data_IF_677948288074
#
_entry.id   IF_677948288074
#
_cell.length_a   1.000
_cell.length_b   1.000
_cell.length_c   1.000
_cell.angle_alpha   90.00
_cell.angle_beta   90.00
_cell.angle_gamma   90.00
#
_symmetry.space_group_name_H-M   'P 1'
#
loop_
_entity.id
_entity.type
_entity.pdbx_description
1 polymer ?
#
# COMPACT_ATOMS: atom_id res chain seq x y z
N UNK A 1 -1.82 32.35 7.06
CA UNK A 1 -2.84 31.51 8.21
C UNK A 1 -2.65 30.05 8.46
N UNK A 2 -2.28 29.29 9.52
CA UNK A 2 -1.87 28.34 9.80
C UNK A 2 -2.98 27.13 9.39
N UNK A 3 -2.94 26.65 8.04
CA UNK A 3 -3.74 25.64 7.64
C UNK A 3 -3.98 24.76 8.94
N UNK A 4 -5.06 24.18 9.48
CA UNK A 4 -5.38 23.04 10.89
C UNK A 4 -6.00 22.10 9.58
N UNK A 5 -5.66 20.86 10.80
CA UNK A 5 -6.69 19.85 9.82
C UNK A 5 -6.40 18.79 11.37
N UNK A 6 -7.25 17.48 10.65
CA UNK A 6 -6.50 16.18 11.47
C UNK A 6 -6.08 15.46 10.15
N UNK A 7 -4.97 14.55 10.25
CA UNK A 7 -4.47 13.22 9.43
C UNK A 7 -5.48 11.62 9.79
N UNK A 8 -5.58 11.34 8.03
CA UNK A 8 -6.61 10.94 7.88
C UNK A 8 -5.63 9.43 6.93
N UNK A 9 -4.99 9.01 7.49
CA UNK A 9 -4.53 7.63 6.74
C UNK A 9 -3.24 8.63 6.43
N UNK A 10 -3.03 9.09 4.99
CA UNK A 10 -1.57 9.30 3.91
C UNK A 10 -2.26 10.46 3.84
N UNK A 11 -3.25 11.16 4.07
CA UNK A 11 -4.17 12.31 3.80
C UNK A 11 -4.07 13.13 5.07
N UNK A 12 -4.26 14.76 4.81
CA UNK A 12 -4.60 15.47 5.78
C UNK A 12 -6.36 16.10 5.76
N UNK A 13 -7.16 15.75 6.51
CA UNK A 13 -8.32 16.68 6.38
C UNK A 13 -8.33 18.14 6.75
N UNK A 14 -8.79 18.93 6.25
CA UNK A 14 -8.73 20.34 6.35
C UNK A 14 -9.95 21.06 7.54
N UNK A 15 -9.58 21.56 8.46
CA UNK A 15 -10.81 21.65 9.40
C UNK A 15 -10.99 23.10 9.31
N UNK A 16 -12.27 23.16 9.30
CA UNK A 16 -13.01 24.29 9.07
C UNK A 16 -13.52 24.81 10.76
N UNK A 17 -13.75 24.51 11.19
CA UNK A 17 -14.05 24.80 12.78
C UNK A 17 -13.22 25.07 14.02
N UNK A 18 -12.13 25.02 13.76
CA UNK A 18 -11.06 25.25 14.61
C UNK A 18 -10.38 24.43 14.93
N UNK A 19 -11.06 23.18 15.02
CA UNK A 19 -10.61 21.74 15.77
C UNK A 19 -9.48 20.85 15.20
N UNK A 20 -8.62 21.11 14.64
CA UNK A 20 -7.46 20.55 13.47
C UNK A 20 -6.17 20.92 14.54
N UNK A 21 -5.04 20.23 14.44
CA UNK A 21 -3.78 20.56 14.64
C UNK A 21 -3.18 20.78 13.39
N UNK A 22 -2.01 21.82 13.61
CA UNK A 22 -1.63 22.70 12.82
C UNK A 22 -0.82 22.09 11.56
N UNK A 23 -1.03 22.63 10.27
CA UNK A 23 -0.35 21.57 9.33
C UNK A 23 0.80 22.53 9.12
N UNK A 24 1.95 21.99 8.92
CA UNK A 24 3.20 22.51 8.72
C UNK A 24 3.86 22.12 6.95
N UNK A 25 3.30 22.82 6.10
CA UNK A 25 4.29 22.63 4.84
C UNK A 25 5.71 23.00 5.25
N UNK A 26 6.26 21.73 4.37
CA UNK A 26 7.66 21.83 4.26
C UNK A 26 7.93 22.10 2.49
N UNK A 27 9.10 23.11 1.93
CA UNK A 27 9.25 23.01 0.44
C UNK A 27 10.06 21.84 0.05
N UNK A 28 9.74 21.40 -1.18
CA UNK A 28 9.95 20.26 -2.19
C UNK A 28 11.44 20.09 -2.32
N UNK A 29 12.06 19.09 -1.60
CA UNK A 29 13.60 18.95 -1.74
C UNK A 29 14.22 19.24 -2.99
N UNK A 30 14.82 19.49 -3.56
CA UNK A 30 15.69 19.25 -4.79
C UNK A 30 15.89 17.70 -4.54
N UNK A 31 15.51 17.28 -5.76
CA UNK A 31 15.99 15.71 -6.31
C UNK A 31 17.02 15.26 -7.42
N UNK A 32 18.00 14.43 -7.06
CA UNK A 32 18.34 13.99 -8.26
C UNK A 32 18.52 13.32 -9.22
N UNK A 33 18.78 13.29 -10.31
CA UNK A 33 18.36 12.98 -11.46
C UNK A 33 18.26 11.12 -11.32
N UNK A 34 16.99 10.45 -11.47
CA UNK A 34 16.91 9.08 -11.27
C UNK A 34 15.90 8.85 -9.31
N UNK A 35 15.65 10.34 -8.83
CA UNK A 35 14.47 10.21 -8.06
C UNK A 35 13.92 10.72 -7.69
N UNK A 36 12.81 10.92 -7.20
CA UNK A 36 11.21 11.70 -7.22
C UNK A 36 11.41 11.72 -5.58
N UNK A 37 10.78 13.04 -4.80
CA UNK A 37 10.32 13.19 -3.99
C UNK A 37 9.14 12.72 -3.44
N UNK A 38 8.77 11.78 -2.93
CA UNK A 38 7.55 11.19 -2.14
C UNK A 38 6.61 11.91 -1.11
N UNK A 39 5.55 12.71 -1.13
CA UNK A 39 5.09 13.29 -0.11
C UNK A 39 3.82 13.02 0.97
N UNK A 40 4.79 12.79 2.06
CA UNK A 40 3.58 12.53 3.24
C UNK A 40 3.30 13.09 4.45
N UNK A 41 2.43 12.94 5.60
CA UNK A 41 2.23 13.69 6.20
C UNK A 41 2.40 13.18 7.49
N UNK A 42 2.74 13.32 8.33
CA UNK A 42 3.74 13.05 9.87
C UNK A 42 3.10 13.83 11.21
N UNK A 43 2.45 13.25 12.03
CA UNK A 43 1.91 13.98 13.25
C UNK A 43 3.15 13.70 14.42
N UNK A 44 3.66 14.84 14.73
CA UNK A 44 4.77 15.39 15.51
C UNK A 44 4.06 16.45 16.79
N UNK A 45 4.52 15.86 18.52
CA UNK A 45 4.24 16.79 18.99
C UNK A 45 3.28 17.63 18.87
N UNK A 46 2.02 17.44 18.35
CA UNK A 46 0.90 17.98 18.42
C UNK A 46 0.66 19.11 16.97
N UNK A 47 1.98 18.97 16.19
CA UNK A 47 1.61 19.35 15.04
C UNK A 47 1.74 18.05 13.55
N UNK A 48 1.01 18.48 12.37
CA UNK A 48 1.34 17.68 11.39
C UNK A 48 2.32 18.19 10.49
N UNK A 49 3.31 17.67 10.51
CA UNK A 49 4.32 17.58 9.41
C UNK A 49 4.05 17.51 7.58
N UNK A 50 4.34 18.27 7.04
CA UNK A 50 4.36 17.83 5.60
C UNK A 50 5.94 17.48 5.56
N UNK A 51 6.43 15.82 5.54
CA UNK A 51 7.52 15.01 5.38
C UNK A 51 7.91 14.48 3.71
N UNK A 52 9.02 14.84 3.21
CA UNK A 52 9.75 14.18 1.81
C UNK A 52 10.00 13.46 1.92
N UNK A 53 10.28 12.34 1.06
CA UNK A 53 11.11 11.29 1.52
C UNK A 53 11.46 11.50 -0.28
N UNK A 54 13.08 11.10 -0.23
CA UNK A 54 13.17 10.65 -1.61
C UNK A 54 13.53 9.10 -1.90
N UNK A 55 12.49 9.16 -3.15
CA UNK A 55 12.54 7.46 -3.42
C UNK A 55 13.65 7.40 -4.80
N UNK A 56 14.32 6.47 -5.58
CA UNK A 56 14.14 6.25 -6.58
C UNK A 56 12.94 6.33 -7.42
N UNK A 57 13.76 7.15 -8.86
CA UNK A 57 12.49 7.17 -9.69
C UNK A 57 12.65 6.40 -10.90
N UNK A 58 11.93 5.19 -10.71
CA UNK A 58 11.72 4.66 -11.89
C UNK A 58 12.75 4.00 -12.80
N UNK A 59 13.97 3.74 -12.65
CA UNK A 59 15.08 2.98 -13.28
C UNK A 59 15.07 1.52 -12.66
N UNK A 60 14.99 1.38 -11.55
CA UNK A 60 14.69 -0.01 -10.85
C UNK A 60 13.49 -0.29 -10.99
N UNK A 61 12.57 0.14 -11.20
CA UNK A 61 11.23 -0.45 -11.05
C UNK A 61 10.97 -1.35 -12.26
N UNK A 62 11.48 -1.34 -13.41
CA UNK A 62 11.64 -2.23 -14.51
C UNK A 62 11.39 -3.54 -14.05
N UNK A 63 12.83 -4.02 -13.46
CA UNK A 63 13.38 -5.28 -13.11
C UNK A 63 12.32 -5.99 -11.81
N UNK A 64 11.86 -4.75 -10.79
CA UNK A 64 10.83 -5.09 -10.06
C UNK A 64 9.44 -5.38 -10.29
N UNK A 65 9.29 -4.84 -11.69
CA UNK A 65 8.04 -5.11 -12.32
C UNK A 65 7.87 -6.41 -12.76
N UNK A 66 9.11 -6.40 -13.61
CA UNK A 66 8.71 -7.62 -14.63
C UNK A 66 9.15 -8.84 -13.41
N UNK A 67 9.70 -8.53 -12.15
CA UNK A 67 10.00 -9.98 -11.25
C UNK A 67 8.03 -9.83 -10.91
N UNK A 68 7.90 -9.00 -10.21
CA UNK A 68 6.25 -8.67 -10.24
C UNK A 68 5.20 -9.66 -11.04
N UNK A 69 5.47 -9.14 -12.38
CA UNK A 69 4.56 -9.54 -13.55
C UNK A 69 5.03 -11.31 -13.94
N UNK A 70 6.56 -11.73 -13.35
CA UNK A 70 6.98 -12.89 -13.47
C UNK A 70 6.30 -13.64 -12.48
N UNK A 71 6.33 -12.98 -11.33
CA UNK A 71 5.37 -13.91 -9.62
C UNK A 71 3.70 -13.97 -9.54
N UNK A 72 3.55 -13.38 -10.73
CA UNK A 72 2.53 -13.69 -10.93
C UNK A 72 1.70 -15.07 -11.98
N UNK A 73 3.00 -15.50 -12.24
CA UNK A 73 3.41 -16.87 -13.21
C UNK A 73 3.98 -18.06 -12.16
N UNK A 74 4.72 -17.52 -10.77
CA UNK A 74 5.32 -18.36 -10.29
C UNK A 74 4.05 -19.36 -9.77
N UNK A 75 4.50 -20.68 -9.67
CA UNK A 75 3.90 -22.13 -8.94
C UNK A 75 3.77 -21.33 -7.39
N UNK A 76 2.39 -21.96 -6.59
CA UNK A 76 2.49 -21.44 -5.06
C UNK A 76 3.78 -21.69 -4.36
N UNK A 77 4.10 -22.69 -4.49
CA UNK A 77 6.01 -23.18 -3.86
C UNK A 77 6.58 -21.90 -4.23
N UNK A 78 6.64 -21.27 -5.54
CA UNK A 78 7.95 -20.43 -5.19
C UNK A 78 7.76 -19.16 -4.93
N UNK A 79 5.69 -18.63 -4.62
CA UNK A 79 5.67 -17.15 -4.11
C UNK A 79 5.75 -17.25 -2.63
N UNK A 80 5.74 -18.37 -2.11
CA UNK A 80 5.84 -18.46 -0.56
C UNK A 80 7.78 -18.05 -0.51
N UNK A 81 8.41 -19.13 -1.35
CA UNK A 81 9.99 -18.24 -1.03
C UNK A 81 9.91 -16.58 -1.33
N UNK A 82 9.51 -15.94 -1.41
CA UNK A 82 9.07 -14.23 -2.03
C UNK A 82 8.10 -13.72 -1.92
N UNK A 83 7.33 -13.69 -0.24
CA UNK A 83 6.17 -13.51 0.40
C UNK A 83 5.84 -12.04 -0.07
N UNK A 84 7.47 -10.84 0.39
CA UNK A 84 7.37 -9.98 -0.41
C UNK A 84 6.90 -8.87 -1.29
N UNK A 85 7.25 -10.11 -2.70
CA UNK A 85 6.62 -9.79 -4.06
C UNK A 85 5.45 -9.88 -4.17
N UNK A 86 4.82 -10.46 -3.24
CA UNK A 86 3.34 -10.98 -3.77
C UNK A 86 2.30 -9.56 -3.05
N UNK A 87 1.47 -9.04 -4.05
CA UNK A 87 0.68 -8.18 -3.48
C UNK A 87 -0.42 -8.10 -2.35
N UNK A 88 -0.09 -7.29 -1.36
CA UNK A 88 -0.71 -7.46 0.00
C UNK A 88 -2.46 -7.38 -0.63
N UNK A 89 -3.20 -8.14 0.66
CA UNK A 89 -4.88 -8.04 0.11
C UNK A 89 -5.16 -6.26 0.52
N UNK A 90 -6.13 -5.87 -0.68
CA UNK A 90 -6.64 -4.32 -0.43
C UNK A 90 -8.28 -4.44 -0.63
N UNK A 91 -8.63 -4.16 0.03
CA UNK A 91 -10.27 -3.49 -0.08
C UNK A 91 -11.02 -2.75 -1.39
N UNK A 92 -9.82 -1.60 -1.52
CA UNK A 92 -10.30 -0.87 -2.79
C UNK A 92 -9.74 -1.22 -4.23
N UNK A 93 -9.27 -2.45 -4.07
CA UNK A 93 -9.02 -3.26 -5.46
C UNK A 93 -10.40 -3.78 -6.01
N UNK A 94 -10.52 -3.28 -7.74
CA UNK A 94 -11.55 -3.39 -8.18
C UNK A 94 -12.19 -5.34 -8.40
N UNK A 95 -11.28 -5.90 -8.25
CA UNK A 95 -11.42 -7.50 -8.38
C UNK A 95 -10.20 -8.23 -8.42
N UNK A 96 -10.67 -9.49 -7.42
CA UNK A 96 -9.14 -10.76 -7.51
C UNK A 96 -10.14 -11.36 -8.44
N UNK A 97 -9.15 -12.13 -9.46
CA UNK A 97 -9.37 -12.88 -10.31
C UNK A 97 -9.10 -14.51 -9.34
N UNK A 98 -10.35 -15.48 -9.85
CA UNK A 98 -9.86 -16.69 -9.16
C UNK A 98 -7.91 -17.08 -9.62
N UNK A 99 -7.37 -17.62 -8.59
CA UNK A 99 -6.10 -18.00 -8.59
C UNK A 99 -5.00 -17.44 -8.61
N UNK A 100 -5.20 -15.80 -8.40
CA UNK A 100 -4.63 -14.65 -7.89
C UNK A 100 -4.39 -14.93 -6.05
N UNK A 101 -2.81 -14.35 -6.02
CA UNK A 101 -2.45 -14.54 -4.74
C UNK A 101 -2.29 -13.40 -3.90
N UNK A 102 -2.32 -12.94 -3.30
CA UNK A 102 -2.26 -12.07 -2.30
C UNK A 102 -1.52 -12.31 -0.86
N UNK A 103 -0.75 -11.50 0.31
CA UNK A 103 -0.16 -11.42 0.88
C UNK A 103 -1.28 -10.78 2.38
N UNK A 104 -1.64 -11.90 3.53
CA UNK A 104 -2.00 -10.72 4.26
C UNK A 104 -1.87 -11.85 6.03
N UNK A 105 -1.28 -10.96 7.00
CA UNK A 105 -1.42 -11.36 8.39
C UNK A 105 0.35 -11.88 8.28
N UNK A 106 1.14 -11.88 7.22
CA UNK A 106 2.27 -12.34 6.84
C UNK A 106 2.08 -13.84 6.06
N UNK A 107 0.98 -14.11 6.13
CA UNK A 107 1.00 -15.47 5.18
C UNK A 107 0.22 -15.32 4.06
N UNK A 108 0.57 -16.05 2.80
CA UNK A 108 -0.16 -16.41 1.46
C UNK A 108 -1.36 -16.38 1.03
N UNK A 109 -2.01 -16.43 0.50
CA UNK A 109 -3.71 -16.83 -0.23
C UNK A 109 -3.80 -16.51 -1.30
N UNK A 110 -4.74 -17.54 -2.02
CA UNK A 110 -4.94 -17.34 -3.04
C UNK A 110 -6.56 -17.61 -3.13
N UNK A 111 -6.85 -16.79 -4.07
CA UNK A 111 -8.49 -16.58 -4.52
C UNK A 111 -9.01 -17.67 -5.15
N UNK A 112 -10.29 -18.04 -4.23
CA UNK A 112 -10.64 -19.46 -4.97
C UNK A 112 -11.46 -19.00 -6.16
N UNK A 113 -12.44 -18.21 -6.31
CA UNK A 113 -13.33 -17.30 -6.77
C UNK A 113 -13.67 -15.79 -7.59
N UNK A 114 -13.32 -15.45 -8.21
CA UNK A 114 -13.41 -14.00 -9.10
C UNK A 114 -14.44 -13.54 -8.22
N UNK A 115 -14.25 -12.32 -7.38
CA UNK A 115 -14.69 -11.38 -6.37
C UNK A 115 -14.17 -9.70 -6.74
N UNK A 116 -15.18 -9.25 -6.35
CA UNK A 116 -15.07 -7.71 -5.78
C UNK A 116 -14.70 -7.83 -4.08
N UNK A 117 -13.28 -7.04 -4.02
CA UNK A 117 -13.23 -7.31 -2.39
C UNK A 117 -14.36 -6.10 -1.65
N UNK A 118 -14.57 -6.76 -0.56
CA UNK A 118 -15.03 -6.05 0.60
C UNK A 118 -15.13 -6.48 1.84
N UNK A 119 -15.49 -5.60 2.49
CA UNK A 119 -15.20 -5.94 4.47
C UNK A 119 -16.19 -7.10 4.63
N UNK A 120 -15.46 -7.79 5.24
CA UNK A 120 -15.85 -9.48 5.50
C UNK A 120 -15.22 -10.37 4.51
N UNK A 121 -14.71 -10.15 3.66
CA UNK A 121 -14.00 -10.83 2.43
C UNK A 121 -12.43 -10.80 2.66
N UNK A 122 -11.91 -10.59 4.02
CA UNK A 122 -10.82 -10.61 3.89
C UNK A 122 -10.23 -12.47 4.24
N UNK A 123 -8.60 -12.85 3.69
CA UNK A 123 -8.02 -13.92 3.21
C UNK A 123 -8.65 -14.52 4.47
N UNK A 124 -8.35 -14.38 5.85
CA UNK A 124 -8.30 -15.15 7.32
C UNK A 124 -10.22 -14.91 7.38
N UNK A 125 -11.16 -14.73 7.22
CA UNK A 125 -12.09 -14.30 7.23
C UNK A 125 -13.01 -15.02 6.22
N UNK A 126 -13.06 -15.68 5.20
CA UNK A 126 -13.79 -15.89 4.21
C UNK A 126 -12.72 -16.89 3.56
N UNK A 127 -12.86 -18.09 4.21
CA UNK A 127 -12.34 -19.68 3.42
C UNK A 127 -13.04 -20.17 2.23
N UNK A 128 -14.09 -19.53 1.47
CA UNK A 128 -14.78 -19.84 0.62
C UNK A 128 -14.49 -18.92 -0.23
N UNK A 129 -14.04 -17.88 -0.27
CA UNK A 129 -12.92 -16.95 -1.11
C UNK A 129 -11.80 -17.68 -1.12
N UNK A 130 -11.38 -17.95 -0.11
CA UNK A 130 -9.53 -17.79 -0.05
C UNK A 130 -9.10 -19.01 0.53
N UNK A 131 -8.23 -19.54 -0.18
CA UNK A 131 -7.45 -20.85 0.24
C UNK A 131 -5.97 -20.36 0.70
N UNK A 132 -5.66 -20.22 2.23
CA UNK A 132 -3.87 -20.61 2.64
C UNK A 132 -3.24 -21.46 1.82
N UNK A 133 -2.04 -20.82 1.33
CA UNK A 133 -0.97 -21.32 0.81
C UNK A 133 0.01 -22.20 1.57
N UNK A 134 0.06 -23.20 1.47
CA UNK A 134 0.61 -23.51 3.07
C UNK A 134 2.14 -24.74 2.27
N UNK A 135 2.81 -24.49 3.15
CA UNK A 135 4.56 -25.35 2.63
C UNK A 135 4.31 -26.92 2.85
#
# INVERSE_FOLDING_TARGET
>A
MALIGTLVGPAVRLATDGRGLPILASDEPEVPEGFKADMAYEQRGGSIYQVWSVVPDGVRDDAIRLAAMSAETLGDEDALKVPQLIRPWYVGEASYAAGARVAYGGDLYKCLQTHAPRIGSEPDTAPELWERINH
#
